data_IF_988355327550
#
_entry.id   IF_988355327550
#
_cell.length_a   1.000
_cell.length_b   1.000
_cell.length_c   1.000
_cell.angle_alpha   90.00
_cell.angle_beta   90.00
_cell.angle_gamma   90.00
#
_symmetry.space_group_name_H-M   'P 1'
#
loop_
_entity.id
_entity.type
_entity.pdbx_description
1 polymer ?
#
# COMPACT_ATOMS: atom_id res chain seq x y z
N UNK A 1 -64.99 20.04 16.46
CA UNK A 1 -64.65 19.84 14.80
C UNK A 1 -63.30 18.94 15.41
N UNK A 2 -63.49 17.83 14.25
CA UNK A 2 -61.90 17.01 14.72
C UNK A 2 -60.62 17.90 13.68
N UNK A 3 -59.81 17.92 14.49
CA UNK A 3 -58.65 17.60 13.71
C UNK A 3 -57.59 16.64 13.88
N UNK A 4 -57.41 15.66 12.46
CA UNK A 4 -56.51 14.53 12.76
C UNK A 4 -55.09 15.19 12.42
N UNK A 5 -54.38 14.34 13.11
CA UNK A 5 -53.22 14.53 13.33
C UNK A 5 -52.17 13.89 11.84
N UNK A 6 -51.96 14.62 10.98
CA UNK A 6 -50.90 13.93 9.72
C UNK A 6 -49.65 13.45 9.91
N UNK A 7 -49.41 11.98 10.18
CA UNK A 7 -48.32 12.08 10.73
C UNK A 7 -47.12 11.65 9.13
N UNK A 8 -46.11 13.08 10.20
CA UNK A 8 -45.02 13.20 9.01
C UNK A 8 -44.03 11.93 9.18
N UNK A 9 -44.42 11.04 8.85
CA UNK A 9 -43.06 10.24 9.15
C UNK A 9 -42.83 9.19 7.89
N UNK A 10 -42.07 9.92 6.79
CA UNK A 10 -41.42 9.15 5.97
C UNK A 10 -40.19 9.70 5.12
N UNK A 11 -39.33 10.43 5.89
CA UNK A 11 -38.16 11.02 5.11
C UNK A 11 -36.77 10.19 5.73
N UNK A 12 -36.44 9.42 6.27
CA UNK A 12 -35.64 8.92 6.98
C UNK A 12 -34.94 7.43 6.28
N UNK A 13 -34.78 7.11 5.06
CA UNK A 13 -34.38 6.17 4.39
C UNK A 13 -33.67 6.04 3.25
N UNK A 14 -31.88 7.33 3.15
CA UNK A 14 -31.51 7.72 2.47
C UNK A 14 -29.99 7.71 2.55
N UNK A 15 -29.62 7.10 3.93
CA UNK A 15 -28.20 7.40 4.66
C UNK A 15 -27.74 6.18 4.50
N UNK A 16 -27.66 5.00 4.12
CA UNK A 16 -26.91 3.59 3.84
C UNK A 16 -26.70 3.39 2.31
N UNK A 17 -25.24 3.90 1.81
CA UNK A 17 -24.93 3.25 0.74
C UNK A 17 -23.58 4.41 0.49
N UNK A 18 -23.16 5.44 0.76
CA UNK A 18 -21.79 6.02 0.94
C UNK A 18 -20.68 5.11 1.44
N UNK A 19 -20.49 3.75 1.12
CA UNK A 19 -19.17 3.23 1.22
C UNK A 19 -18.18 3.98 0.33
N UNK A 20 -17.03 4.83 0.63
CA UNK A 20 -15.99 4.79 -0.10
C UNK A 20 -15.74 3.77 -0.47
N UNK A 21 -16.24 3.64 -2.12
CA UNK A 21 -15.16 2.76 -2.98
C UNK A 21 -14.22 2.79 -2.38
N UNK A 22 -13.15 1.76 -2.12
CA UNK A 22 -12.21 2.10 -1.83
C UNK A 22 -11.72 2.22 -3.28
N UNK A 23 -11.09 3.98 -3.98
CA UNK A 23 -10.45 3.98 -4.93
C UNK A 23 -9.24 3.16 -4.70
N UNK A 24 -9.65 2.38 -6.04
CA UNK A 24 -8.60 1.41 -6.44
C UNK A 24 -7.26 2.31 -7.13
N UNK A 25 -6.71 2.76 -5.78
CA UNK A 25 -5.00 3.36 -6.26
C UNK A 25 -4.94 3.16 -7.63
N UNK A 26 -4.69 3.25 -8.58
CA UNK A 26 -3.80 3.08 -10.00
C UNK A 26 -2.50 1.91 -9.15
N UNK A 27 -2.54 1.17 -9.15
CA UNK A 27 -1.38 -0.09 -9.24
C UNK A 27 -0.48 0.00 -9.80
N UNK A 28 0.87 0.64 -10.28
CA UNK A 28 1.57 0.63 -10.88
C UNK A 28 2.36 -0.59 -11.43
N UNK A 29 3.07 -0.82 -12.39
CA UNK A 29 3.53 -2.05 -12.35
C UNK A 29 4.81 -2.38 -11.47
N UNK A 30 5.69 -0.96 -10.77
CA UNK A 30 6.72 -1.17 -10.14
C UNK A 30 5.99 -1.51 -8.94
N UNK A 31 4.94 -0.98 -8.35
CA UNK A 31 4.57 -1.10 -6.69
C UNK A 31 3.94 -2.87 -7.15
N UNK A 32 2.78 -3.24 -8.45
CA UNK A 32 3.00 -4.84 -8.27
C UNK A 32 4.15 -5.77 -7.84
N UNK A 33 5.13 -5.02 -9.11
CA UNK A 33 6.28 -6.65 -8.21
C UNK A 33 7.24 -6.23 -7.31
N UNK A 34 6.84 -5.08 -6.95
CA UNK A 34 7.46 -5.01 -5.48
C UNK A 34 6.86 -5.76 -4.69
N UNK A 35 5.80 -5.27 -4.65
CA UNK A 35 4.31 -6.17 -3.64
C UNK A 35 4.56 -7.87 -4.00
N UNK A 36 4.54 -8.48 -5.43
CA UNK A 36 4.92 -9.83 -5.63
C UNK A 36 6.81 -10.40 -5.23
N UNK A 37 7.51 -9.21 -4.95
CA UNK A 37 8.58 -10.05 -3.93
C UNK A 37 8.66 -9.84 -2.86
N UNK A 38 7.60 -8.68 -1.95
CA UNK A 38 7.84 -8.45 -0.12
C UNK A 38 6.46 -10.05 0.08
N UNK A 39 5.75 -10.46 -0.78
CA UNK A 39 4.79 -11.81 -0.37
C UNK A 39 5.45 -12.57 -0.48
N UNK A 40 6.97 -13.21 -1.77
CA UNK A 40 7.69 -14.25 -1.62
C UNK A 40 9.13 -14.31 -0.59
N UNK A 41 8.75 -13.33 0.15
CA UNK A 41 10.46 -12.70 0.81
C UNK A 41 10.61 -13.71 1.76
N UNK A 42 11.18 -14.71 1.70
CA UNK A 42 12.09 -15.57 2.91
C UNK A 42 12.88 -14.93 3.93
N UNK A 43 14.01 -14.57 3.83
CA UNK A 43 15.06 -14.08 5.00
C UNK A 43 15.12 -12.61 4.19
N UNK A 44 15.70 -12.88 3.05
CA UNK A 44 16.43 -11.97 2.00
C UNK A 44 15.42 -11.60 0.28
N UNK A 45 15.76 -10.65 -0.13
CA UNK A 45 15.71 -10.70 -1.92
C UNK A 45 16.33 -11.48 -2.72
N UNK A 46 15.70 -12.30 -3.29
CA UNK A 46 16.62 -13.52 -4.63
C UNK A 46 17.43 -12.62 -5.37
N UNK A 47 18.78 -13.56 -6.00
CA UNK A 47 19.25 -12.00 -7.26
C UNK A 47 18.37 -11.69 -7.93
N UNK A 48 17.50 -12.34 -8.49
CA UNK A 48 16.02 -12.26 -9.70
C UNK A 48 15.48 -10.76 -8.94
N UNK A 49 14.74 -10.85 -7.49
CA UNK A 49 14.44 -10.04 -6.89
C UNK A 49 15.01 -8.55 -6.71
N UNK A 50 16.56 -8.98 -6.56
CA UNK A 50 17.51 -7.37 -6.25
C UNK A 50 17.71 -6.91 -7.71
N UNK A 51 17.87 -7.56 -8.83
CA UNK A 51 17.89 -6.91 -10.02
C UNK A 51 16.51 -6.23 -10.45
N UNK A 52 15.24 -6.62 -10.37
CA UNK A 52 14.33 -6.20 -10.55
C UNK A 52 14.31 -4.87 -9.86
N UNK A 53 14.29 -4.97 -8.76
CA UNK A 53 14.51 -3.87 -7.58
C UNK A 53 15.49 -2.95 -7.56
N UNK A 54 16.59 -3.20 -8.56
CA UNK A 54 17.69 -2.22 -9.16
C UNK A 54 16.73 -1.45 -10.48
N UNK A 55 16.70 -2.23 -11.03
CA UNK A 55 15.54 -1.61 -12.49
C UNK A 55 14.46 -0.50 -12.08
N UNK A 56 14.06 -0.70 -10.81
CA UNK A 56 13.04 0.33 -10.25
C UNK A 56 13.42 1.31 -10.02
N UNK A 57 14.68 1.09 -9.03
CA UNK A 57 15.26 2.26 -8.84
C UNK A 57 15.79 3.06 -9.28
N UNK A 58 16.57 2.57 -10.38
CA UNK A 58 17.07 3.22 -11.77
C UNK A 58 16.15 3.81 -12.85
N UNK A 59 14.83 3.58 -12.49
CA UNK A 59 14.50 3.69 -13.92
C UNK A 59 13.33 5.16 -14.06
N UNK A 60 13.67 6.08 -14.82
CA UNK A 60 13.15 7.60 -14.72
C UNK A 60 11.50 7.28 -15.05
N UNK A 61 10.79 6.16 -15.39
CA UNK A 61 9.12 6.28 -15.15
C UNK A 61 8.78 5.91 -13.95
N UNK A 62 9.23 5.20 -13.17
CA UNK A 62 9.57 5.15 -11.34
C UNK A 62 9.06 6.54 -10.63
N UNK A 63 8.18 6.29 -10.11
CA UNK A 63 8.09 7.90 -8.74
C UNK A 63 8.84 7.81 -8.42
N UNK A 64 9.24 8.94 -7.10
CA UNK A 64 10.44 9.03 -6.27
C UNK A 64 10.56 8.68 -5.55
N UNK A 65 9.45 8.16 -4.86
CA UNK A 65 8.87 7.02 -3.86
C UNK A 65 9.18 5.73 -4.05
N UNK A 66 8.35 5.52 -5.22
CA UNK A 66 9.08 3.73 -5.97
C UNK A 66 10.46 3.76 -6.08
N UNK A 67 10.88 4.41 -6.42
CA UNK A 67 12.81 4.34 -6.31
C UNK A 67 13.14 4.16 -5.01
N UNK A 68 12.47 4.50 -3.73
CA UNK A 68 13.03 5.01 -2.40
C UNK A 68 12.64 3.02 -1.82
N UNK A 69 11.30 3.43 -2.46
CA UNK A 69 10.58 1.99 -1.58
C UNK A 69 11.49 0.39 -2.34
N UNK A 70 11.92 0.52 -3.54
CA UNK A 70 12.44 -0.45 -4.50
C UNK A 70 13.63 -0.80 -3.84
N UNK A 71 14.80 0.58 -3.62
CA UNK A 71 15.82 0.81 -2.95
C UNK A 71 16.10 0.45 -1.11
N UNK A 72 14.63 0.13 -0.54
CA UNK A 72 14.16 -0.42 0.97
C UNK A 72 14.41 -1.60 0.74
N UNK A 73 13.57 -2.06 0.24
CA UNK A 73 13.21 -3.50 -0.31
C UNK A 73 14.37 -4.50 -0.39
N UNK A 74 15.07 -4.07 -1.66
CA UNK A 74 16.79 -4.56 -1.82
C UNK A 74 17.65 -4.95 -0.44
N UNK A 75 17.38 -4.31 0.16
CA UNK A 75 18.51 -4.15 1.49
C UNK A 75 17.64 -4.96 2.70
N UNK A 76 16.87 -5.43 2.51
CA UNK A 76 15.85 -5.99 3.55
C UNK A 76 15.97 -7.22 3.78
N UNK A 77 16.79 -6.92 4.96
CA UNK A 77 17.09 -8.91 5.81
C UNK A 77 16.32 -9.12 6.50
N UNK A 78 15.37 -9.55 6.71
CA UNK A 78 14.50 -9.89 7.67
C UNK A 78 13.26 -8.99 8.36
N UNK A 79 13.80 -7.77 8.20
CA UNK A 79 13.72 -6.56 8.60
C UNK A 79 14.11 -5.36 7.96
N UNK A 80 13.49 -3.93 7.90
CA UNK A 80 14.19 -2.70 7.27
C UNK A 80 15.82 -2.37 8.08
N UNK A 81 16.67 -2.20 7.03
CA UNK A 81 17.39 -1.49 7.36
C UNK A 81 17.75 -0.03 8.20
N UNK A 82 18.03 -0.17 9.55
CA UNK A 82 17.95 1.55 9.91
C UNK A 82 18.43 2.53 9.12
N UNK A 83 19.11 2.59 8.08
CA UNK A 83 19.45 3.78 6.85
C UNK A 83 18.34 3.93 6.44
N UNK A 84 17.56 2.78 6.30
CA UNK A 84 16.40 3.21 5.09
C UNK A 84 15.39 3.14 6.02
N UNK A 85 14.77 3.26 6.98
CA UNK A 85 14.00 3.51 8.15
C UNK A 85 13.53 4.96 8.05
N UNK A 86 14.37 6.17 8.17
CA UNK A 86 14.04 7.25 8.05
C UNK A 86 13.44 7.69 6.50
N UNK A 87 13.96 7.38 5.60
CA UNK A 87 13.61 7.61 3.99
C UNK A 87 12.27 6.67 3.81
N UNK A 88 11.71 5.87 4.23
CA UNK A 88 10.32 4.82 4.37
C UNK A 88 9.47 5.83 5.21
N UNK A 89 9.85 6.33 6.20
CA UNK A 89 9.01 7.03 7.04
C UNK A 89 8.89 8.19 6.60
N UNK A 90 9.19 8.87 5.42
CA UNK A 90 9.07 10.16 4.95
C UNK A 90 7.93 9.84 3.92
N UNK A 91 8.06 8.02 3.10
CA UNK A 91 7.20 8.24 2.20
C UNK A 91 5.96 7.93 2.52
N UNK A 92 5.80 6.98 3.97
CA UNK A 92 4.65 6.79 4.65
C UNK A 92 3.68 8.03 4.78
N UNK A 93 4.99 9.11 5.38
CA UNK A 93 4.00 10.64 6.49
C UNK A 93 4.11 11.23 5.25
N UNK A 94 4.24 11.03 3.71
CA UNK A 94 4.69 12.36 2.61
C UNK A 94 3.09 12.09 2.50
N UNK A 95 2.34 13.40 1.81
CA UNK A 95 1.11 13.77 1.40
C UNK A 95 1.34 13.80 0.03
N UNK A 96 2.55 13.73 -0.82
CA UNK A 96 2.60 13.76 -2.08
C UNK A 96 2.54 12.32 -2.66
N UNK A 97 3.02 11.17 -1.63
CA UNK A 97 2.62 10.08 -1.55
C UNK A 97 1.51 9.36 -2.11
N UNK A 98 1.11 8.46 -3.31
CA UNK A 98 0.10 7.82 -3.22
C UNK A 98 -0.09 6.78 -2.17
N UNK A 99 -1.67 6.35 -2.04
CA UNK A 99 -2.28 5.62 -1.50
C UNK A 99 -1.24 3.93 -0.92
N UNK A 100 -0.97 3.49 -2.07
CA UNK A 100 -0.49 2.26 -2.39
C UNK A 100 1.54 2.46 -2.17
N UNK A 101 1.46 3.46 -2.27
CA UNK A 101 3.16 4.03 -1.92
C UNK A 101 2.69 3.99 -0.53
N UNK A 102 2.04 4.59 0.12
CA UNK A 102 2.05 5.15 1.68
C UNK A 102 1.83 3.64 2.38
N UNK A 103 0.78 2.92 1.86
CA UNK A 103 1.12 1.84 2.87
C UNK A 103 2.09 0.83 2.55
N UNK A 104 2.39 0.65 1.49
CA UNK A 104 3.83 -0.22 1.20
C UNK A 104 5.09 -0.43 2.05
N UNK A 105 5.03 1.55 2.35
CA UNK A 105 6.15 2.04 3.40
C UNK A 105 5.95 1.42 4.85
N UNK A 106 4.27 1.52 5.50
CA UNK A 106 3.58 1.15 6.07
C UNK A 106 3.82 -0.24 6.48
N UNK A 107 3.93 -0.98 5.38
CA UNK A 107 4.42 -2.62 5.60
C UNK A 107 5.77 -2.76 6.27
N UNK A 108 6.82 -1.94 5.29
CA UNK A 108 8.38 -2.17 5.17
C UNK A 108 8.42 -1.76 6.43
N UNK A 109 8.22 -1.07 7.42
CA UNK A 109 7.97 -0.46 8.79
C UNK A 109 8.17 -1.30 9.62
N UNK A 110 6.52 -2.50 9.37
CA UNK A 110 5.94 -3.32 10.42
C UNK A 110 6.90 -4.17 9.52
N UNK A 111 7.70 -4.52 8.42
CA UNK A 111 8.05 -6.06 8.08
C UNK A 111 9.14 -6.39 9.72
N UNK A 112 8.88 -7.84 9.83
CA UNK A 112 9.27 -8.68 10.68
C UNK A 112 9.63 -9.98 10.28
N UNK A 113 10.44 -10.57 9.71
CA UNK A 113 10.41 -11.51 8.80
C UNK A 113 9.83 -12.19 7.79
N UNK A 114 8.40 -11.93 7.95
CA UNK A 114 7.47 -12.05 6.96
C UNK A 114 6.59 -10.25 6.93
N UNK A 115 5.56 -10.51 5.81
CA UNK A 115 4.85 -9.66 5.83
C UNK A 115 3.18 -10.70 7.35
N UNK A 116 2.84 -9.25 7.29
CA UNK A 116 1.44 -9.65 8.70
C UNK A 116 0.03 -10.10 7.90
N UNK A 117 -0.38 -10.70 8.15
CA UNK A 117 -2.14 -10.97 7.33
C UNK A 117 -2.34 -9.96 6.82
N UNK A 118 -2.71 -8.73 7.44
CA UNK A 118 -3.05 -7.51 7.34
C UNK A 118 -2.38 -7.21 5.90
N UNK A 119 -0.79 -7.22 5.91
CA UNK A 119 0.09 -7.02 4.85
C UNK A 119 -0.12 -7.65 3.85
N UNK A 120 -0.29 -9.20 4.06
CA UNK A 120 -0.29 -9.75 3.00
C UNK A 120 -1.80 -10.18 2.08
N UNK A 121 -2.92 -9.53 2.62
CA UNK A 121 -3.93 -9.17 2.21
C UNK A 121 -3.99 -8.22 0.77
N UNK A 122 -3.77 -6.81 1.35
CA UNK A 122 -2.87 -5.72 0.91
C UNK A 122 -1.97 -5.60 -0.09
N UNK A 123 -1.08 -6.92 0.00
CA UNK A 123 -0.44 -6.89 -1.13
C UNK A 123 -0.58 -7.74 -2.06
N UNK A 124 -1.53 -8.79 -2.25
CA UNK A 124 -2.11 -9.73 -2.78
C UNK A 124 -2.79 -9.22 -3.24
N UNK A 125 -3.86 -7.72 -3.11
CA UNK A 125 -4.99 -7.39 -3.80
C UNK A 125 -3.84 -6.00 -5.36
N UNK A 126 -2.67 -6.05 -4.80
CA UNK A 126 -1.89 -4.88 -5.74
C UNK A 126 -1.10 -6.34 -7.07
N UNK A 127 -1.44 -7.57 -6.75
CA UNK A 127 -0.87 -8.65 -7.76
C UNK A 127 -1.83 -9.10 -8.40
N UNK A 128 -2.71 -8.89 -7.89
CA UNK A 128 -4.09 -9.82 -8.72
C UNK A 128 -5.03 -9.39 -9.58
N UNK A 129 -4.27 -7.86 -10.11
CA UNK A 129 -4.50 -7.01 -11.21
C UNK A 129 -4.36 -6.83 -12.72
#
# INVERSE_FOLDING_TARGET
MKTKPLSLAVLLAAALAAQPAAQAADTTLAMEQMARIVLNLEEKPSEDARLTLDDIAEDSASTYNERILASSIKNLDKKIRPDDKATVLKVWTSPAASETEREMAKILLRFNEKPTAEARGALSQWVER
#
